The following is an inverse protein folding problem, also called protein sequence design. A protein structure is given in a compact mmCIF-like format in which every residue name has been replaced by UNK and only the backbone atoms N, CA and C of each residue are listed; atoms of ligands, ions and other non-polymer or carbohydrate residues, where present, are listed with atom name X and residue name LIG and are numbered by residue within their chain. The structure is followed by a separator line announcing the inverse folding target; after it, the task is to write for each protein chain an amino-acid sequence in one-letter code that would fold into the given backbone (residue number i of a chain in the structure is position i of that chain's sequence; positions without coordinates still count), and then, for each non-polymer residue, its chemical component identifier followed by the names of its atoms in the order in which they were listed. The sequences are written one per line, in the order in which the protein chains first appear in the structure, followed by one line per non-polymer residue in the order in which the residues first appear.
data_IF_572466753301
#
_entry.id   IF_572466753301
#
_cell.length_a   1.000
_cell.length_b   1.000
_cell.length_c   1.000
_cell.angle_alpha   90.00
_cell.angle_beta   90.00
_cell.angle_gamma   90.00
#
_symmetry.space_group_name_H-M   'P 1'
#
loop_
_entity.id
_entity.type
_entity.pdbx_description
1 polymer ?
#
# COMPACT_ATOMS: atom_id res chain seq x y z
N UNK A 1 -9.16 -7.75 -18.05
CA UNK A 1 -8.29 -6.51 -17.78
C UNK A 1 -8.77 -5.70 -16.51
N UNK A 2 -7.85 -5.93 -15.58
CA UNK A 2 -8.14 -5.47 -13.81
C UNK A 2 -7.74 -3.90 -14.10
N UNK A 3 -8.43 -3.21 -13.56
CA UNK A 3 -7.98 -1.56 -13.64
C UNK A 3 -6.91 -1.24 -12.70
N UNK A 4 -5.84 0.00 -13.50
CA UNK A 4 -4.49 -0.32 -12.78
C UNK A 4 -4.54 1.29 -11.39
N UNK A 5 -5.45 0.84 -10.43
CA UNK A 5 -5.64 1.59 -9.42
C UNK A 5 -6.14 1.65 -8.37
N UNK A 6 -6.83 -0.16 -7.87
CA UNK A 6 -7.83 -0.57 -7.32
C UNK A 6 -6.26 -0.93 -5.87
N UNK A 7 -4.85 -1.09 -6.05
CA UNK A 7 -4.04 -1.99 -4.91
C UNK A 7 -3.57 -1.19 -3.48
N UNK A 8 -3.90 0.02 -3.58
CA UNK A 8 -2.79 0.53 -2.29
C UNK A 8 -4.18 1.77 -1.51
N UNK A 9 -4.92 1.81 -2.40
CA UNK A 9 -6.74 2.78 -1.55
C UNK A 9 -7.11 2.08 -0.62
N UNK A 10 -6.88 0.67 -0.91
CA UNK A 10 -7.81 -0.20 0.56
C UNK A 10 -6.51 0.11 1.93
N UNK A 11 -5.60 -0.22 1.24
CA UNK A 11 -4.37 -0.13 2.57
C UNK A 11 -4.24 1.05 3.50
N UNK A 12 -4.41 2.30 2.18
CA UNK A 12 -4.42 3.21 3.07
C UNK A 12 -5.52 3.49 3.64
N UNK A 13 -6.77 3.67 3.32
CA UNK A 13 -8.45 2.98 4.18
C UNK A 13 -8.40 2.25 5.50
N UNK A 14 -7.83 1.22 5.28
CA UNK A 14 -7.42 0.53 6.60
C UNK A 14 -6.74 1.39 7.95
N UNK A 15 -5.71 1.64 7.01
CA UNK A 15 -4.57 2.51 7.72
C UNK A 15 -5.12 3.59 8.46
N UNK A 16 -5.96 4.24 7.83
CA UNK A 16 -6.81 5.60 8.57
C UNK A 16 -7.85 4.86 9.47
N UNK A 17 -8.60 3.93 9.20
CA UNK A 17 -9.24 3.58 10.28
C UNK A 17 -8.73 2.72 11.38
N UNK A 18 -7.59 2.37 11.82
CA UNK A 18 -7.02 1.89 12.72
C UNK A 18 -6.45 3.06 13.00
N UNK A 19 -6.07 4.01 12.40
CA UNK A 19 -5.47 5.27 13.78
C UNK A 19 -7.22 5.91 13.96
N UNK A 20 -7.87 6.01 13.69
CA UNK A 20 -8.79 6.34 14.30
C UNK A 20 -9.32 6.32 15.21
N UNK A 21 -8.98 4.49 15.69
CA UNK A 21 -9.45 3.78 16.78
C UNK A 21 -8.23 3.98 17.66
N UNK A 22 -6.97 4.75 17.53
CA UNK A 22 -5.93 4.57 18.55
C UNK A 22 -4.78 3.62 18.21
N UNK A 23 -5.05 2.77 17.22
CA UNK A 23 -3.81 2.20 16.58
C UNK A 23 -2.67 2.71 16.17
N UNK A 24 -1.58 2.42 16.42
CA UNK A 24 -0.56 2.99 16.12
C UNK A 24 0.16 1.97 14.70
N UNK A 25 0.04 2.23 13.89
CA UNK A 25 1.11 2.01 12.22
C UNK A 25 2.39 1.85 12.64
N UNK A 26 2.89 0.76 12.82
CA UNK A 26 4.37 0.97 12.64
C UNK A 26 4.86 0.28 11.40
N UNK A 27 4.60 -0.38 10.00
CA UNK A 27 4.82 -0.78 8.98
C UNK A 27 3.43 -0.91 8.18
N UNK A 28 3.78 -1.05 6.92
CA UNK A 28 2.82 -1.78 5.92
C UNK A 28 3.83 -2.65 5.33
N UNK A 29 3.27 -3.85 5.31
CA UNK A 29 4.16 -5.05 4.37
C UNK A 29 3.28 -5.77 3.31
N UNK A 30 3.80 -6.01 2.11
CA UNK A 30 3.02 -6.14 1.48
C UNK A 30 4.03 -7.66 0.23
N UNK A 31 3.36 -8.64 0.23
CA UNK A 31 4.30 -9.38 -0.61
C UNK A 31 5.11 -9.12 -2.22
N UNK A 32 4.02 -8.24 -2.77
CA UNK A 32 3.91 -8.07 -4.32
C UNK A 32 4.19 -6.26 -4.77
N UNK A 33 5.20 -5.55 -4.92
CA UNK A 33 5.03 -4.55 -5.37
C UNK A 33 4.75 -4.37 -7.21
N UNK A 34 3.76 -3.60 -7.49
CA UNK A 34 3.92 -3.42 -8.72
C UNK A 34 4.32 -1.41 -9.09
N UNK A 35 4.93 -0.87 -9.07
CA UNK A 35 5.65 0.28 -8.97
C UNK A 35 4.99 0.98 -10.10
N UNK A 36 4.73 0.66 -11.36
CA UNK A 36 3.67 1.09 -12.41
C UNK A 36 2.36 2.37 -11.49
N UNK A 37 1.98 1.03 -11.09
CA UNK A 37 0.33 1.70 -9.91
C UNK A 37 0.53 2.68 -9.37
N UNK A 38 1.58 3.00 -9.03
CA UNK A 38 1.54 4.56 -8.19
C UNK A 38 1.20 4.62 -6.52
N UNK A 39 1.16 2.98 -6.02
CA UNK A 39 0.34 2.91 -5.20
C UNK A 39 1.36 3.39 -3.38
N UNK A 40 2.13 3.28 -4.10
CA UNK A 40 3.20 3.22 -2.69
C UNK A 40 3.42 4.94 -1.95
N UNK A 41 3.02 5.73 -3.02
CA UNK A 41 2.90 7.17 -2.98
C UNK A 41 1.54 7.67 -2.11
N UNK A 42 0.62 6.56 -1.87
CA UNK A 42 -0.10 7.15 -1.25
C UNK A 42 -0.03 6.36 0.21
N UNK A 43 0.99 5.71 0.50
CA UNK A 43 1.37 5.15 1.79
C UNK A 43 2.99 5.75 2.37
N UNK A 44 3.86 6.69 1.53
CA UNK A 44 4.90 7.79 1.80
C UNK A 44 4.43 7.82 4.01
N UNK A 45 3.81 8.02 4.50
CA UNK A 45 3.58 7.95 5.57
C UNK A 45 3.96 6.71 6.50
N UNK A 46 3.98 5.87 5.73
CA UNK A 46 4.31 4.76 6.45
C UNK A 46 5.84 4.02 6.43
N UNK A 47 6.32 3.09 6.78
CA UNK A 47 7.05 1.84 6.29
C UNK A 47 7.04 1.12 5.87
N UNK A 48 7.00 1.59 4.08
CA UNK A 48 6.08 0.11 3.22
C UNK A 48 7.75 -0.51 3.18
N UNK A 49 7.21 -2.39 3.01
CA UNK A 49 8.23 -3.26 2.96
C UNK A 49 7.36 -4.33 1.57
N UNK A 50 8.05 -4.60 0.79
CA UNK A 50 7.84 -5.35 -0.21
C UNK A 50 8.68 -6.30 -0.51
N UNK A 51 8.08 -7.95 -0.55
CA UNK A 51 9.36 -9.00 -0.72
C UNK A 51 9.80 -9.32 -2.07
N UNK A 52 9.05 -8.71 -3.13
CA UNK A 52 9.05 -9.18 -4.51
C UNK A 52 8.54 -7.98 -5.23
N UNK A 53 9.55 -7.53 -6.21
CA UNK A 53 8.84 -6.27 -7.17
C UNK A 53 8.67 -6.81 -8.46
N UNK A 54 7.38 -6.32 -9.26
CA UNK A 54 7.58 -6.81 -10.56
C UNK A 54 7.27 -5.59 -10.91
N UNK A 55 8.00 -5.45 -12.29
CA UNK A 55 7.56 -4.78 -13.63
C UNK A 55 6.14 -5.18 -14.23
N UNK A 56 5.06 -4.29 -14.47
CA UNK A 56 4.44 -4.40 -15.62
C UNK A 56 4.62 -4.42 -16.64
N UNK A 57 3.70 -5.33 -17.37
CA UNK A 57 4.23 -5.62 -18.82
C UNK A 57 3.13 -4.48 -19.81
#
# INVERSE_FOLDING_TARGET
MMPPSFSMSWAAAAAQLIEKLGGIIHECSFVIDLPELGGKQKLDKYNVHCLVEFEGH
#
